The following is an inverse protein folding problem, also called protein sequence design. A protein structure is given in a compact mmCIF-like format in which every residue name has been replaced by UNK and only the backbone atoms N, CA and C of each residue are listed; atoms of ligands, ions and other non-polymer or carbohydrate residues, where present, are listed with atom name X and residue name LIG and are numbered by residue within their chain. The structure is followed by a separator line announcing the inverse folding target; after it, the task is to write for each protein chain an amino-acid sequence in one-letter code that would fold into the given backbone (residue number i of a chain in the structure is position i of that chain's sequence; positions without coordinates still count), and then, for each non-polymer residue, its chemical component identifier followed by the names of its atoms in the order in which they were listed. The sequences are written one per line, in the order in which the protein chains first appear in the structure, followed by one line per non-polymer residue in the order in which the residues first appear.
data_IF_461781286688
#
_entry.id   IF_461781286688
#
_cell.length_a   1.000
_cell.length_b   1.000
_cell.length_c   1.000
_cell.angle_alpha   90.00
_cell.angle_beta   90.00
_cell.angle_gamma   90.00
#
_symmetry.space_group_name_H-M   'P 1'
#
loop_
_entity.id
_entity.type
_entity.pdbx_description
1 polymer ?
#
# COMPACT_ATOMS: atom_id res chain seq x y z
N UNK A 1 -18.17 51.49 -42.32
CA UNK A 1 -18.06 49.73 -42.48
C UNK A 1 -19.65 49.29 -41.61
N UNK A 2 -20.46 49.46 -43.17
CA UNK A 2 -21.24 48.67 -44.04
C UNK A 2 -21.22 47.77 -43.81
N UNK A 3 -22.79 47.31 -43.25
CA UNK A 3 -23.74 46.18 -43.92
C UNK A 3 -24.95 46.28 -43.16
N UNK A 4 -25.86 46.79 -43.95
CA UNK A 4 -27.27 46.37 -43.74
C UNK A 4 -28.07 45.32 -44.25
N UNK A 5 -28.65 44.77 -44.19
CA UNK A 5 -29.53 43.54 -45.07
C UNK A 5 -29.44 42.08 -44.89
N UNK A 6 -30.36 41.10 -44.96
CA UNK A 6 -31.90 41.02 -44.80
C UNK A 6 -32.28 39.51 -44.68
N UNK A 7 -32.79 39.23 -44.39
CA UNK A 7 -34.39 38.98 -44.51
C UNK A 7 -34.18 37.53 -44.63
N UNK A 8 -35.55 36.58 -44.38
CA UNK A 8 -36.01 35.65 -44.74
C UNK A 8 -35.35 34.35 -44.23
N UNK A 9 -36.36 33.25 -43.27
CA UNK A 9 -37.51 33.18 -43.50
C UNK A 9 -38.20 32.45 -42.34
N UNK A 10 -39.10 33.16 -41.85
CA UNK A 10 -40.34 32.68 -40.84
C UNK A 10 -40.75 31.10 -41.28
N UNK A 11 -40.95 30.20 -40.27
CA UNK A 11 -42.36 29.91 -40.14
C UNK A 11 -42.53 29.23 -38.82
N UNK A 12 -43.24 29.62 -37.93
CA UNK A 12 -44.58 29.31 -37.42
C UNK A 12 -44.25 28.24 -36.46
N UNK A 13 -44.73 29.21 -35.50
CA UNK A 13 -45.56 28.56 -34.20
C UNK A 13 -46.86 28.00 -34.31
N UNK A 14 -47.58 27.43 -33.71
CA UNK A 14 -47.92 26.73 -32.13
C UNK A 14 -48.24 25.47 -32.01
N UNK A 15 -48.45 25.25 -30.69
CA UNK A 15 -49.07 23.89 -30.10
C UNK A 15 -48.55 23.43 -29.44
N UNK A 16 -49.11 24.09 -27.74
CA UNK A 16 -49.05 22.97 -26.70
C UNK A 16 -49.96 21.78 -27.20
N UNK A 17 -49.78 20.95 -27.38
CA UNK A 17 -50.65 19.30 -27.02
C UNK A 17 -50.47 18.66 -25.65
N UNK A 18 -50.82 18.82 -24.98
CA UNK A 18 -50.93 17.97 -23.41
C UNK A 18 -51.57 16.62 -24.06
N UNK A 19 -51.12 15.65 -23.95
CA UNK A 19 -51.54 14.46 -23.95
C UNK A 19 -50.81 13.19 -22.75
N UNK A 20 -51.12 13.64 -21.63
CA UNK A 20 -50.99 12.68 -20.78
C UNK A 20 -51.19 11.03 -21.69
N UNK A 21 -50.38 9.98 -21.49
CA UNK A 21 -50.07 8.67 -21.76
C UNK A 21 -48.31 8.00 -21.02
N UNK A 22 -48.86 7.31 -19.77
CA UNK A 22 -47.64 6.48 -18.92
C UNK A 22 -47.29 5.49 -19.59
N UNK A 23 -46.63 5.58 -20.62
CA UNK A 23 -45.29 5.06 -20.80
C UNK A 23 -44.13 5.46 -20.05
N UNK A 24 -43.78 4.71 -19.70
CA UNK A 24 -41.90 4.73 -18.70
C UNK A 24 -41.21 4.01 -20.04
N UNK A 25 -40.96 4.91 -21.00
CA UNK A 25 -39.31 4.49 -22.18
C UNK A 25 -38.00 4.19 -20.86
N UNK A 26 -38.67 2.67 -20.90
CA UNK A 26 -36.55 2.25 -20.11
C UNK A 26 -35.77 2.21 -21.89
N UNK A 27 -35.47 3.11 -22.11
CA UNK A 27 -34.48 3.37 -23.36
C UNK A 27 -33.20 2.76 -22.21
N UNK A 28 -32.25 1.56 -22.85
CA UNK A 28 -31.07 1.45 -22.29
C UNK A 28 -30.30 2.80 -22.54
N UNK A 29 -29.12 3.12 -21.91
CA UNK A 29 -28.16 4.06 -22.04
C UNK A 29 -27.38 3.19 -23.11
N UNK A 30 -27.13 4.20 -24.34
CA UNK A 30 -26.78 3.78 -25.41
C UNK A 30 -25.09 3.71 -25.05
N UNK A 31 -24.72 2.63 -25.19
CA UNK A 31 -23.02 1.99 -25.36
C UNK A 31 -22.47 3.04 -25.94
N UNK A 32 -21.80 4.33 -25.53
CA UNK A 32 -20.98 4.95 -26.32
C UNK A 32 -19.55 4.61 -26.43
N UNK A 33 -19.44 3.83 -28.05
CA UNK A 33 -18.07 3.50 -28.36
C UNK A 33 -17.18 4.21 -28.62
N UNK A 34 -16.18 4.46 -27.85
CA UNK A 34 -15.06 5.15 -28.42
C UNK A 34 -13.87 3.81 -28.69
N UNK A 35 -13.68 3.89 -30.06
CA UNK A 35 -12.42 2.91 -30.82
C UNK A 35 -12.91 1.18 -30.60
N UNK A 36 -13.64 0.83 -31.03
CA UNK A 36 -14.32 -0.70 -31.20
C UNK A 36 -13.94 -1.30 -30.23
N UNK A 37 -13.85 -1.08 -29.07
CA UNK A 37 -13.46 -2.01 -27.95
C UNK A 37 -14.55 -2.04 -27.26
N UNK A 38 -15.69 -2.91 -27.11
CA UNK A 38 -16.36 -3.87 -26.19
C UNK A 38 -16.21 -2.83 -24.65
N UNK A 39 -16.78 -1.95 -24.12
CA UNK A 39 -16.65 -1.32 -22.69
C UNK A 39 -17.36 -2.73 -21.90
N UNK A 40 -16.29 -3.20 -21.00
CA UNK A 40 -16.82 -4.20 -19.60
C UNK A 40 -18.15 -3.54 -19.22
N UNK A 41 -19.07 -4.49 -19.29
CA UNK A 41 -20.48 -3.50 -18.75
C UNK A 41 -20.27 -3.37 -17.59
N UNK A 42 -20.98 -2.30 -17.36
CA UNK A 42 -21.03 -1.06 -16.50
C UNK A 42 -21.62 -1.87 -15.17
N UNK A 43 -20.53 -2.23 -14.18
CA UNK A 43 -20.91 -2.31 -13.00
C UNK A 43 -22.36 -2.04 -12.92
N UNK A 44 -23.48 -2.64 -12.91
CA UNK A 44 -24.91 -2.65 -12.47
C UNK A 44 -25.60 -2.62 -11.17
N UNK A 45 -24.22 -2.21 -10.79
CA UNK A 45 -25.16 -2.14 -9.09
C UNK A 45 -24.23 -0.80 -8.56
N UNK A 46 -24.15 0.05 -9.30
CA UNK A 46 -23.88 1.81 -8.75
C UNK A 46 -24.29 2.64 -9.83
N UNK A 47 -24.43 2.50 -10.67
CA UNK A 47 -24.79 3.86 -11.63
C UNK A 47 -24.22 4.26 -12.16
N UNK A 48 -22.99 4.59 -11.52
CA UNK A 48 -21.92 5.20 -11.91
C UNK A 48 -21.40 5.55 -12.92
N UNK A 49 -21.11 6.53 -14.22
CA UNK A 49 -20.30 6.24 -15.23
C UNK A 49 -18.84 6.06 -14.64
N UNK A 50 -18.15 4.98 -15.85
CA UNK A 50 -16.76 4.43 -15.89
C UNK A 50 -16.02 5.13 -15.98
N UNK A 51 -15.40 5.41 -14.95
CA UNK A 51 -13.64 6.93 -14.74
C UNK A 51 -13.21 6.00 -15.90
N UNK A 52 -13.13 6.42 -17.10
CA UNK A 52 -11.63 6.30 -17.47
C UNK A 52 -10.09 6.84 -17.51
N UNK A 53 -9.34 6.25 -17.50
CA UNK A 53 -7.60 7.38 -17.80
C UNK A 53 -7.83 7.75 -18.85
N UNK A 54 -7.17 8.99 -19.04
CA UNK A 54 -6.08 9.42 -20.28
C UNK A 54 -6.58 9.10 -21.37
N UNK A 55 -6.00 7.39 -21.64
CA UNK A 55 -5.86 6.53 -22.59
C UNK A 55 -7.18 5.50 -22.73
N UNK A 56 -8.29 6.32 -22.24
CA UNK A 56 -9.49 5.27 -22.75
C UNK A 56 -9.95 4.35 -21.89
N UNK A 57 -9.37 3.77 -20.99
CA UNK A 57 -9.04 2.33 -20.35
C UNK A 57 -9.58 2.74 -19.02
N UNK A 58 -10.49 1.36 -18.49
CA UNK A 58 -11.25 1.78 -17.23
C UNK A 58 -10.63 1.68 -16.16
N UNK A 59 -10.47 2.69 -15.46
CA UNK A 59 -9.57 2.39 -13.92
C UNK A 59 -10.02 1.30 -13.16
N UNK A 60 -9.05 0.16 -12.49
CA UNK A 60 -9.99 -0.78 -12.08
C UNK A 60 -8.50 -0.29 -10.60
N UNK A 61 -9.34 -0.54 -9.16
CA UNK A 61 -10.36 -0.54 -8.59
C UNK A 61 -11.21 0.90 -9.31
N UNK A 62 -12.57 0.98 -9.66
CA UNK A 62 -12.62 2.51 -9.90
C UNK A 62 -13.39 3.64 -8.83
N UNK A 63 -12.58 4.73 -8.78
CA UNK A 63 -12.93 5.70 -7.74
C UNK A 63 -13.95 5.96 -7.02
N UNK A 64 -14.20 5.75 -5.82
CA UNK A 64 -15.64 5.93 -4.94
C UNK A 64 -15.50 7.44 -5.02
N UNK A 65 -16.74 8.12 -4.56
CA UNK A 65 -17.14 9.38 -4.65
C UNK A 65 -17.04 9.85 -3.55
N UNK A 66 -16.14 9.22 -2.39
CA UNK A 66 -16.16 9.36 -1.03
C UNK A 66 -14.48 10.17 -0.90
N UNK A 67 -14.38 11.11 -0.05
CA UNK A 67 -13.47 12.18 0.30
C UNK A 67 -12.30 11.52 0.65
N UNK A 68 -12.48 10.11 1.70
CA UNK A 68 -11.27 8.89 2.37
C UNK A 68 -11.19 8.14 1.14
N UNK A 69 -11.51 7.93 0.19
CA UNK A 69 -11.19 6.97 -0.78
C UNK A 69 -9.26 7.53 -1.34
N UNK A 70 -8.92 6.42 -0.35
CA UNK A 70 -6.82 6.75 -0.84
C UNK A 70 -6.73 6.65 -2.40
N UNK A 71 -7.46 6.87 -3.39
CA UNK A 71 -7.56 6.58 -4.97
C UNK A 71 -7.83 8.33 -5.17
N UNK A 72 -8.58 8.94 -4.59
CA UNK A 72 -8.91 10.47 -4.76
C UNK A 72 -7.40 11.04 -4.59
N UNK A 73 -6.42 10.59 -3.27
CA UNK A 73 -5.58 11.02 -2.72
C UNK A 73 -4.94 12.40 -4.17
N UNK A 74 -4.05 13.64 -3.12
CA UNK A 74 -3.06 13.96 -4.28
C UNK A 74 -2.00 13.50 -4.28
N UNK A 75 -1.17 13.15 -5.25
CA UNK A 75 0.19 12.85 -5.81
C UNK A 75 1.09 12.88 -4.84
N UNK A 76 1.05 13.72 -3.88
CA UNK A 76 2.61 13.77 -2.89
C UNK A 76 1.67 13.53 -1.90
N UNK A 77 0.07 13.33 -1.31
CA UNK A 77 -0.03 12.42 -0.37
C UNK A 77 0.00 10.97 -0.43
N UNK A 78 0.13 10.41 -2.01
CA UNK A 78 0.34 9.55 -2.32
C UNK A 78 1.56 9.03 -2.20
N UNK A 79 2.58 9.62 -2.67
CA UNK A 79 4.18 9.74 -2.38
C UNK A 79 4.69 9.70 -1.30
N UNK A 80 4.20 10.68 -0.20
CA UNK A 80 4.28 10.72 1.47
C UNK A 80 4.05 9.17 2.14
N UNK A 81 2.91 8.75 1.80
CA UNK A 81 2.20 7.34 2.44
C UNK A 81 3.54 6.43 1.61
N UNK A 82 3.72 6.15 0.59
CA UNK A 82 4.84 5.28 -0.12
C UNK A 82 5.88 5.46 0.32
N UNK A 83 6.51 7.11 0.97
CA UNK A 83 7.53 7.05 1.40
C UNK A 83 8.03 6.53 3.09
N UNK A 84 6.44 7.17 3.46
CA UNK A 84 6.69 6.21 5.21
C UNK A 84 6.43 4.53 5.05
N UNK A 85 5.73 4.25 4.57
CA UNK A 85 5.70 2.74 4.31
C UNK A 85 7.15 2.00 3.87
N UNK A 86 7.62 2.26 2.74
CA UNK A 86 9.10 2.45 2.41
C UNK A 86 10.11 2.31 3.29
N UNK A 87 9.92 3.62 4.27
CA UNK A 87 10.85 4.00 5.40
C UNK A 87 9.98 2.84 6.39
N UNK A 88 9.30 2.71 6.79
CA UNK A 88 9.00 1.82 8.12
C UNK A 88 9.75 0.41 7.96
N UNK A 89 9.32 0.11 6.21
CA UNK A 89 9.74 -1.57 6.12
C UNK A 89 11.57 -1.55 5.95
N UNK A 90 12.05 -0.56 5.59
CA UNK A 90 13.61 -0.16 5.29
C UNK A 90 14.15 -0.55 6.98
N UNK A 91 13.60 0.27 7.68
CA UNK A 91 13.80 0.55 9.21
C UNK A 91 13.83 -1.26 9.80
N UNK A 92 12.73 -1.54 9.19
CA UNK A 92 12.20 -3.43 10.46
C UNK A 92 13.44 -3.98 9.46
N UNK A 93 13.91 -4.07 8.13
CA UNK A 93 14.63 -5.15 7.83
C UNK A 93 16.29 -4.49 7.87
N UNK A 94 16.43 -3.16 7.99
CA UNK A 94 17.53 -2.67 8.47
C UNK A 94 17.97 -3.54 10.11
N UNK A 95 17.22 -3.29 10.83
CA UNK A 95 17.07 -3.66 12.50
C UNK A 95 17.68 -5.11 13.02
N UNK A 96 16.78 -6.30 11.30
CA UNK A 96 16.76 -6.90 11.66
C UNK A 96 18.16 -7.74 11.13
N UNK A 97 18.80 -7.01 9.88
CA UNK A 97 20.01 -7.36 9.17
C UNK A 97 21.45 -6.55 10.05
N UNK A 98 21.64 -5.46 10.64
CA UNK A 98 22.20 -4.90 11.58
C UNK A 98 23.51 -5.56 12.38
N UNK A 99 23.01 -6.74 13.13
CA UNK A 99 23.30 -7.65 13.72
C UNK A 99 24.07 -8.57 13.23
N UNK A 100 24.10 -9.01 12.03
CA UNK A 100 24.71 -9.83 11.13
C UNK A 100 26.18 -9.55 11.30
N UNK A 101 26.42 -8.02 11.14
CA UNK A 101 27.98 -7.97 11.39
C UNK A 101 28.31 -8.19 12.73
N UNK A 102 28.03 -7.80 13.60
CA UNK A 102 28.64 -8.16 15.21
C UNK A 102 28.40 -9.63 15.41
N UNK A 103 28.21 -10.59 14.79
CA UNK A 103 28.10 -11.74 15.44
C UNK A 103 29.04 -12.27 15.65
N UNK A 104 30.59 -11.92 15.05
CA UNK A 104 31.76 -12.98 15.80
C UNK A 104 32.08 -12.17 17.08
N UNK A 105 31.92 -10.76 17.37
CA UNK A 105 31.60 -10.24 18.80
C UNK A 105 30.70 -10.54 19.89
N UNK A 106 29.30 -11.09 19.50
CA UNK A 106 28.01 -11.90 20.06
C UNK A 106 28.80 -12.96 20.44
N UNK A 107 29.43 -13.73 19.91
CA UNK A 107 30.23 -14.78 20.11
C UNK A 107 31.15 -14.91 21.25
N UNK A 108 31.85 -13.85 21.35
CA UNK A 108 32.97 -13.65 22.26
C UNK A 108 32.47 -12.61 23.54
N UNK A 109 31.33 -11.74 23.32
CA UNK A 109 30.58 -12.03 24.32
C UNK A 109 29.93 -12.40 25.29
N UNK A 110 29.22 -13.34 24.73
CA UNK A 110 28.72 -14.27 25.18
C UNK A 110 28.98 -15.75 25.13
N UNK A 111 30.16 -16.06 25.00
CA UNK A 111 30.91 -17.15 24.77
C UNK A 111 30.26 -18.14 24.41
N UNK A 112 29.53 -18.19 23.54
CA UNK A 112 28.68 -19.30 22.87
C UNK A 112 29.20 -19.99 21.96
N UNK A 113 28.51 -21.30 21.15
CA UNK A 113 29.25 -22.07 20.03
C UNK A 113 28.59 -21.06 18.91
N UNK A 114 29.11 -21.64 17.57
CA UNK A 114 28.53 -21.37 16.23
C UNK A 114 26.93 -21.62 15.70
N UNK A 115 26.65 -23.21 16.42
CA UNK A 115 25.19 -23.68 16.77
C UNK A 115 24.19 -22.43 17.22
N UNK A 116 24.78 -21.90 18.21
CA UNK A 116 23.56 -20.58 19.27
C UNK A 116 24.08 -19.69 18.47
N UNK A 117 25.00 -19.24 17.84
CA UNK A 117 25.07 -17.79 16.91
C UNK A 117 23.91 -18.07 15.73
N UNK A 118 23.81 -18.73 15.49
CA UNK A 118 23.04 -19.45 14.10
C UNK A 118 21.32 -19.24 14.88
N UNK A 119 21.26 -20.03 16.19
CA UNK A 119 20.06 -19.46 16.27
C UNK A 119 19.37 -17.91 16.55
N UNK A 120 20.47 -17.03 16.97
CA UNK A 120 20.17 -15.44 16.99
C UNK A 120 19.69 -14.82 15.95
N UNK A 121 19.88 -15.42 14.71
CA UNK A 121 19.56 -14.90 13.22
C UNK A 121 17.98 -15.94 13.29
N UNK A 122 18.13 -17.01 13.29
CA UNK A 122 16.89 -18.31 13.05
C UNK A 122 15.72 -17.86 13.50
N UNK A 123 15.97 -17.34 15.08
CA UNK A 123 14.41 -16.72 16.09
C UNK A 123 14.26 -15.53 15.71
N UNK A 124 15.08 -14.30 15.33
CA UNK A 124 14.07 -12.92 14.86
C UNK A 124 13.35 -13.54 13.53
N UNK A 125 13.56 -14.41 12.79
CA UNK A 125 13.17 -15.11 11.58
C UNK A 125 11.84 -15.78 11.43
N UNK A 126 12.50 -16.17 12.18
CA UNK A 126 10.33 -17.06 12.89
C UNK A 126 9.64 -15.87 13.85
N UNK A 127 10.25 -15.07 14.01
CA UNK A 127 8.95 -14.13 14.78
C UNK A 127 8.75 -13.72 13.39
N UNK A 128 9.25 -12.94 12.71
CA UNK A 128 9.29 -12.47 11.55
C UNK A 128 7.94 -13.34 10.59
N UNK A 129 8.16 -14.33 10.33
CA UNK A 129 6.78 -15.34 9.87
C UNK A 129 5.79 -15.57 10.91
N UNK A 130 5.86 -15.48 12.12
CA UNK A 130 5.06 -15.40 12.37
C UNK A 130 4.23 -13.65 12.80
N UNK A 131 4.59 -12.72 12.74
CA UNK A 131 4.65 -10.88 12.92
C UNK A 131 3.31 -11.22 11.53
N UNK A 132 4.13 -11.66 10.29
CA UNK A 132 3.84 -11.40 9.26
C UNK A 132 2.16 -12.04 9.07
N UNK A 133 1.62 -13.30 9.65
CA UNK A 133 0.34 -13.90 9.60
C UNK A 133 -0.43 -13.34 10.55
N UNK A 134 0.14 -12.75 12.31
CA UNK A 134 -0.79 -12.63 12.84
C UNK A 134 -1.36 -11.30 12.94
N UNK A 135 -0.18 -10.34 12.39
CA UNK A 135 -1.14 -8.94 12.16
C UNK A 135 -1.32 -8.80 10.20
N UNK A 136 -1.35 -9.73 9.96
CA UNK A 136 -1.84 -9.44 8.52
C UNK A 136 -3.77 -9.36 8.23
N UNK A 137 -4.19 -10.29 9.41
CA UNK A 137 -5.47 -10.29 9.31
C UNK A 137 -5.58 -8.80 10.34
N UNK A 138 -5.05 -8.87 11.28
CA UNK A 138 -5.43 -7.92 12.46
C UNK A 138 -5.34 -6.45 11.88
N UNK A 139 -4.67 -6.09 11.36
CA UNK A 139 -4.55 -5.26 10.23
C UNK A 139 -6.30 -4.62 9.45
N UNK A 140 -6.40 -5.94 9.07
CA UNK A 140 -7.68 -5.70 8.48
C UNK A 140 -8.73 -5.26 9.72
N UNK A 141 -8.65 -5.62 10.64
CA UNK A 141 -9.59 -5.73 11.14
C UNK A 141 -9.70 -4.22 12.33
N UNK A 142 -8.42 -4.07 12.69
CA UNK A 142 -7.63 -2.88 13.78
C UNK A 142 -7.78 -1.23 12.90
N UNK A 143 -7.65 -1.43 11.69
CA UNK A 143 -7.11 -0.69 10.73
C UNK A 143 -5.34 -0.68 10.32
N UNK A 144 -4.97 -0.50 9.69
CA UNK A 144 -3.73 -0.45 9.12
C UNK A 144 -2.98 0.48 9.24
N UNK A 145 -3.26 1.58 10.08
CA UNK A 145 -2.02 2.71 10.57
C UNK A 145 -2.11 2.55 12.11
N UNK A 146 -2.92 2.29 13.31
CA UNK A 146 -2.36 1.62 14.41
C UNK A 146 -1.64 -0.08 14.70
N UNK A 147 -1.90 -0.71 13.68
CA UNK A 147 -1.13 -1.72 14.10
C UNK A 147 0.84 -1.63 13.74
N UNK A 148 0.76 -0.89 12.17
CA UNK A 148 1.75 -0.28 11.68
C UNK A 148 2.71 0.20 12.80
N UNK A 149 2.09 1.56 13.29
CA UNK A 149 2.90 2.37 15.30
C UNK A 149 2.41 1.47 15.88
N UNK A 150 2.15 0.31 16.77
CA UNK A 150 2.27 -0.53 17.52
C UNK A 150 2.85 -1.12 17.26
N UNK A 151 3.53 -1.86 16.49
CA UNK A 151 4.60 -2.69 15.95
C UNK A 151 5.80 -2.35 15.80
N UNK A 152 5.98 -1.23 15.46
CA UNK A 152 7.13 -0.46 15.36
C UNK A 152 7.62 -0.05 16.80
N UNK A 153 6.57 0.48 17.36
CA UNK A 153 6.92 0.82 19.13
C UNK A 153 7.53 -0.76 19.79
N UNK A 154 6.67 -1.39 19.21
CA UNK A 154 7.51 -2.75 20.17
C UNK A 154 8.74 -3.39 19.47
N UNK A 155 9.05 -3.30 18.08
CA UNK A 155 10.35 -3.29 18.08
C UNK A 155 11.53 -2.76 18.40
N UNK A 156 11.01 -1.17 18.64
CA UNK A 156 12.03 -0.03 18.89
C UNK A 156 12.33 -0.39 20.21
N UNK A 157 11.09 -0.87 21.36
CA UNK A 157 11.64 -0.92 22.94
C UNK A 157 12.30 -2.94 22.75
N UNK A 158 12.59 -3.76 21.88
CA UNK A 158 12.86 -5.11 21.83
C UNK A 158 14.25 -4.64 21.29
N UNK A 159 14.41 -3.09 20.35
CA UNK A 159 15.62 -3.22 19.76
C UNK A 159 16.55 -2.67 21.23
N UNK A 160 15.86 -1.63 21.67
CA UNK A 160 16.51 -0.80 22.91
C UNK A 160 16.81 -1.71 23.81
N UNK A 161 15.94 -2.75 24.39
CA UNK A 161 16.11 -3.19 25.02
C UNK A 161 17.26 -4.45 24.95
N UNK A 162 17.85 -5.38 24.05
CA UNK A 162 18.78 -5.85 23.56
C UNK A 162 19.67 -5.03 23.70
N UNK A 163 19.97 -4.31 23.54
CA UNK A 163 21.46 -3.97 24.02
C UNK A 163 21.60 -3.56 25.18
N UNK A 164 20.75 -3.88 25.94
CA UNK A 164 20.88 -3.26 27.28
C UNK A 164 22.05 -4.36 27.74
N UNK A 165 23.18 -4.17 28.45
CA UNK A 165 24.19 -4.29 29.44
C UNK A 165 23.63 -5.40 30.49
N UNK A 166 24.34 -6.90 30.29
CA UNK A 166 24.31 -7.61 31.74
C UNK A 166 22.75 -8.90 30.80
N UNK A 167 22.00 -8.40 29.67
CA UNK A 167 21.25 -9.76 29.61
C UNK A 167 21.79 -11.20 29.27
N UNK A 168 20.86 -12.26 30.32
CA UNK A 168 21.22 -13.41 29.23
C UNK A 168 20.82 -13.74 28.52
N UNK A 169 21.60 -15.01 27.23
CA UNK A 169 21.63 -15.07 25.90
C UNK A 169 20.17 -15.66 25.61
N UNK A 170 19.21 -16.41 26.91
CA UNK A 170 18.26 -16.51 26.63
C UNK A 170 16.81 -15.51 26.57
N UNK A 171 17.69 -14.50 27.66
CA UNK A 171 16.69 -13.05 27.13
C UNK A 171 16.75 -12.33 25.92
N UNK A 172 18.49 -12.58 24.90
CA UNK A 172 18.46 -11.77 24.29
C UNK A 172 17.86 -12.71 22.91
N UNK A 173 17.57 -13.76 23.03
CA UNK A 173 16.63 -14.32 22.06
C UNK A 173 15.26 -14.04 22.06
N UNK A 174 14.56 -14.13 23.01
CA UNK A 174 13.40 -13.47 23.54
C UNK A 174 13.02 -12.17 22.91
N UNK A 175 13.92 -10.96 23.10
CA UNK A 175 13.72 -9.79 22.67
C UNK A 175 14.01 -10.05 21.23
N UNK A 176 15.18 -11.10 21.01
CA UNK A 176 15.11 -10.70 19.18
C UNK A 176 13.90 -11.37 18.30
N UNK A 177 13.20 -12.14 19.53
CA UNK A 177 11.90 -12.93 18.81
C UNK A 177 10.85 -11.68 18.33
N UNK A 178 10.90 -10.90 19.78
CA UNK A 178 9.68 -9.80 19.76
C UNK A 178 10.22 -8.74 18.75
N UNK A 179 11.01 -8.53 18.71
CA UNK A 179 11.82 -7.85 17.20
C UNK A 179 11.72 -8.36 15.87
N UNK A 180 11.75 -9.58 15.56
CA UNK A 180 10.84 -10.09 14.17
C UNK A 180 9.41 -10.15 14.35
N UNK A 181 8.47 -10.39 15.61
CA UNK A 181 7.66 -10.24 15.72
C UNK A 181 6.78 -8.60 15.28
N UNK A 182 7.39 -7.82 15.85
CA UNK A 182 7.25 -6.47 15.81
C UNK A 182 7.41 -5.91 14.27
N UNK A 183 8.32 -6.71 13.46
CA UNK A 183 9.28 -6.04 12.25
C UNK A 183 8.38 -6.95 10.99
N UNK A 184 7.74 -8.00 11.12
CA UNK A 184 6.90 -8.60 10.24
C UNK A 184 6.35 -8.04 9.71
N UNK A 185 5.12 -7.49 10.32
CA UNK A 185 3.75 -6.32 10.20
C UNK A 185 4.08 -5.07 9.13
N UNK A 186 5.23 -4.58 8.83
CA UNK A 186 5.61 -3.34 8.41
C UNK A 186 5.52 -3.87 6.84
N UNK A 187 6.07 -5.16 6.44
CA UNK A 187 6.28 -5.84 5.13
C UNK A 187 4.92 -5.89 4.73
N UNK A 188 3.92 -7.05 5.78
CA UNK A 188 2.19 -7.47 4.93
C UNK A 188 1.31 -6.26 4.93
N UNK A 189 1.72 -5.34 6.43
CA UNK A 189 0.80 -3.57 6.12
C UNK A 189 1.38 -3.01 4.91
N UNK A 190 2.66 -2.50 4.93
CA UNK A 190 2.91 -1.93 4.19
C UNK A 190 2.82 -2.06 2.59
N UNK A 191 2.79 -3.77 2.36
CA UNK A 191 2.22 -3.90 0.99
C UNK A 191 0.49 -3.66 0.76
N UNK A 192 0.05 -3.85 1.68
CA UNK A 192 -1.17 -3.52 1.09
C UNK A 192 -1.47 -2.36 1.09
N UNK A 193 -0.85 -1.48 2.11
CA UNK A 193 -1.16 0.08 2.15
C UNK A 193 -0.52 0.69 0.36
N UNK A 194 0.26 -0.47 0.01
CA UNK A 194 0.66 0.16 -1.62
C UNK A 194 -0.15 -0.32 -2.63
N UNK A 195 -0.99 -1.59 -1.85
CA UNK A 195 -2.12 -2.01 -3.11
C UNK A 195 -3.26 -0.84 -2.84
N UNK A 196 -3.63 -0.23 -1.61
CA UNK A 196 -4.90 0.30 -2.06
C UNK A 196 -4.47 1.46 -2.47
N UNK A 197 -3.45 2.18 -2.31
CA UNK A 197 -3.40 3.73 -3.24
C UNK A 197 -3.05 3.29 -4.04
N UNK A 198 -2.70 2.46 -5.22
CA UNK A 198 -2.21 2.36 -6.03
C UNK A 198 -3.47 2.03 -7.48
N UNK A 199 -3.20 2.20 -8.72
CA UNK A 199 -3.89 1.76 -9.51
C UNK A 199 -3.60 0.83 -10.44
N UNK A 200 -4.20 -0.70 -10.86
CA UNK A 200 -3.99 -1.59 -11.39
C UNK A 200 -2.78 -1.52 -12.69
N UNK A 201 -2.94 -0.58 -13.32
CA UNK A 201 -2.15 -0.59 -14.24
C UNK A 201 -0.57 -0.11 -13.97
N UNK A 202 -0.45 0.67 -12.82
CA UNK A 202 1.18 1.03 -12.10
C UNK A 202 1.04 0.36 -10.99
N UNK A 203 0.38 -0.44 -10.42
CA UNK A 203 0.77 -1.30 -8.84
C UNK A 203 1.96 -2.19 -9.10
N UNK A 204 2.04 -2.82 -10.35
CA UNK A 204 3.82 -3.28 -10.50
C UNK A 204 4.88 -2.56 -10.64
N UNK A 205 4.50 -1.24 -10.91
CA UNK A 205 6.19 -0.47 -10.59
C UNK A 205 6.15 -0.11 -9.10
N UNK A 206 5.21 0.63 -8.74
CA UNK A 206 5.04 1.31 -7.48
C UNK A 206 5.53 0.39 -6.47
N UNK A 207 4.84 -1.35 -6.49
CA UNK A 207 4.90 -2.23 -5.61
C UNK A 207 6.32 -2.90 -5.47
N UNK A 208 7.41 -2.84 -7.23
CA UNK A 208 8.56 -2.95 -7.35
C UNK A 208 9.32 -2.02 -6.29
N UNK A 209 9.23 -0.65 -6.82
CA UNK A 209 9.80 0.46 -5.91
C UNK A 209 9.68 0.99 -4.77
N UNK A 210 8.95 0.20 -3.97
CA UNK A 210 8.50 -0.48 -2.09
C UNK A 210 9.49 -1.59 -2.11
N UNK A 211 9.81 -2.78 -2.76
CA UNK A 211 10.01 -4.00 -2.40
C UNK A 211 11.70 -3.58 -2.35
N UNK A 212 12.26 -2.79 -3.61
CA UNK A 212 13.95 -2.18 -3.59
C UNK A 212 14.18 -1.07 -3.05
N UNK A 213 12.82 -0.23 -2.09
CA UNK A 213 13.55 0.61 -0.88
C UNK A 213 13.62 -0.19 0.42
N UNK A 214 12.98 -1.35 0.66
CA UNK A 214 13.11 -2.29 2.26
C UNK A 214 14.62 -3.02 1.24
N UNK A 215 14.82 -4.12 0.31
CA UNK A 215 15.93 -4.32 0.21
C UNK A 215 17.33 -3.36 0.23
N UNK A 216 17.30 -2.32 0.43
CA UNK A 216 18.02 -1.48 0.43
C UNK A 216 18.23 -1.57 1.85
N UNK A 217 17.39 -1.73 2.67
CA UNK A 217 17.74 -1.54 4.39
C UNK A 217 18.71 -2.68 4.42
N UNK A 218 18.47 -4.28 3.81
CA UNK A 218 18.58 -5.39 3.74
C UNK A 218 20.51 -4.99 3.83
N UNK A 219 20.70 -4.51 2.36
CA UNK A 219 22.00 -4.44 2.08
C UNK A 219 22.97 -3.59 2.61
N UNK A 220 22.29 -1.93 3.46
CA UNK A 220 23.16 -0.96 4.32
C UNK A 220 23.20 -1.87 5.88
N UNK A 221 22.21 -2.97 6.00
CA UNK A 221 22.47 -3.49 7.02
C UNK A 221 23.48 -4.35 7.68
N UNK A 222 23.92 -5.23 6.45
CA UNK A 222 24.69 -6.58 5.92
C UNK A 222 26.48 -5.67 5.99
N UNK A 223 26.62 -4.24 4.97
CA UNK A 223 27.46 -3.37 4.67
C UNK A 223 28.51 -3.12 5.70
N UNK A 224 27.75 -2.96 7.22
CA UNK A 224 27.75 -2.52 8.12
C UNK A 224 29.49 -3.58 8.52
N UNK A 225 29.91 -4.93 7.56
CA UNK A 225 30.40 -5.67 7.93
C UNK A 225 32.02 -5.69 7.52
N UNK A 226 32.47 -4.53 7.27
CA UNK A 226 33.91 -4.21 6.60
C UNK A 226 34.39 -3.24 7.83
N UNK A 227 34.42 -2.73 9.29
CA UNK A 227 35.51 -1.78 9.45
C UNK A 227 35.52 -2.88 11.21
#
# INVERSE_FOLDING_TARGET
MSNLKDSKKRRDSPSKTMKDNGQINTEAPRVETLNGHPLPPANTASGQAVILDPRGLPLVPQPNSDPLDPLNWSKLQKALVLFIVSYAGFLSIYVTTAPVASLPLLQEHFGISYSEVNWSLAVPALGLAVGIVLFAGFSDIWGRRPVLVGTALVALVATGCSTAANLPYGAYLILRLLQGIGAGPAVSVGFAVVQDITYEHERGLKTGLWVLAIDVGGMIGALGEFD
#
